data_IF_579501459242
#
_entry.id   IF_579501459242
#
_cell.length_a   1.000
_cell.length_b   1.000
_cell.length_c   1.000
_cell.angle_alpha   90.00
_cell.angle_beta   90.00
_cell.angle_gamma   90.00
#
_symmetry.space_group_name_H-M   'P 1'
#
loop_
_entity.id
_entity.type
_entity.pdbx_description
1 polymer ?
#
# COMPACT_ATOMS: atom_id res chain seq x y z
N UNK A 1 43.32 46.18 2.09
CA UNK A 1 41.45 45.76 1.10
C UNK A 1 41.97 44.14 1.81
N UNK A 2 40.69 43.83 2.74
CA UNK A 2 40.22 42.00 2.79
C UNK A 2 39.42 41.36 1.65
N UNK A 3 40.14 41.09 0.97
CA UNK A 3 39.39 40.13 -0.50
C UNK A 3 38.24 39.51 0.30
N UNK A 4 36.93 39.93 0.00
CA UNK A 4 35.70 39.10 0.56
C UNK A 4 35.42 37.86 0.29
N UNK A 5 35.39 36.99 0.65
CA UNK A 5 35.01 35.41 0.18
C UNK A 5 33.90 35.34 -0.02
N UNK A 6 33.41 35.11 -1.74
CA UNK A 6 32.10 34.52 -1.71
C UNK A 6 31.53 33.80 -1.02
N UNK A 7 30.63 34.05 -0.60
CA UNK A 7 29.30 33.45 0.58
C UNK A 7 29.39 31.70 -0.77
N UNK A 8 29.31 30.91 -0.34
CA UNK A 8 29.00 29.68 -0.68
C UNK A 8 27.65 29.52 -0.69
N UNK A 9 26.72 30.01 -1.55
CA UNK A 9 25.33 29.46 -1.88
C UNK A 9 25.01 28.14 -1.65
N UNK A 10 24.88 27.41 -1.01
CA UNK A 10 24.47 26.27 -0.32
C UNK A 10 23.47 25.76 -0.83
N UNK A 11 24.06 24.88 -1.75
CA UNK A 11 23.02 23.92 -2.28
C UNK A 11 22.08 23.54 -1.60
N UNK A 12 20.38 23.21 -1.88
CA UNK A 12 19.68 22.59 -0.97
C UNK A 12 20.02 21.28 -1.23
N UNK A 13 20.10 20.60 0.15
CA UNK A 13 20.31 19.06 -0.47
C UNK A 13 19.42 18.62 -0.86
N UNK A 14 19.86 17.17 -2.04
CA UNK A 14 18.99 16.25 -2.40
C UNK A 14 18.46 15.51 -1.74
N UNK A 15 17.31 14.66 -2.30
CA UNK A 15 16.72 14.22 -1.85
C UNK A 15 17.13 12.38 -2.59
N UNK A 16 17.98 11.73 -1.46
CA UNK A 16 18.55 10.21 -1.99
C UNK A 16 17.41 9.11 -1.68
N UNK A 17 16.35 9.23 -0.68
CA UNK A 17 15.18 7.89 -0.74
C UNK A 17 14.32 8.90 -0.56
N UNK A 18 13.12 7.87 -0.77
CA UNK A 18 11.79 8.40 -0.68
C UNK A 18 10.65 6.84 -0.45
N UNK A 19 9.48 7.19 0.30
CA UNK A 19 8.84 5.97 0.38
C UNK A 19 7.61 6.54 0.50
N UNK A 20 6.37 5.85 0.50
CA UNK A 20 4.89 6.30 0.63
C UNK A 20 4.35 4.82 0.85
N UNK A 21 3.18 4.91 2.02
CA UNK A 21 2.22 3.97 1.98
C UNK A 21 1.17 4.47 2.56
N UNK A 22 0.12 3.27 2.24
CA UNK A 22 -1.63 3.96 2.87
C UNK A 22 -1.86 2.66 3.41
N UNK A 23 -2.85 3.09 4.32
CA UNK A 23 -3.77 2.25 5.37
C UNK A 23 -5.56 2.51 5.79
N UNK A 24 -6.23 1.42 5.99
CA UNK A 24 -7.57 1.67 6.18
C UNK A 24 -8.25 0.65 6.99
N UNK A 25 -8.65 1.31 8.01
CA UNK A 25 -9.21 0.23 8.88
C UNK A 25 -10.66 -0.18 8.64
N UNK A 26 -11.04 -0.91 7.67
CA UNK A 26 -11.86 -1.45 7.22
C UNK A 26 -11.51 -0.62 5.78
N UNK A 27 -12.45 -1.49 4.51
CA UNK A 27 -12.30 -1.32 3.31
C UNK A 27 -14.05 -1.09 2.35
N UNK A 28 -14.55 -0.21 2.88
CA UNK A 28 -14.05 1.22 3.26
C UNK A 28 -14.12 1.15 4.14
N UNK A 29 -13.40 2.52 4.96
CA UNK A 29 -13.70 2.80 6.51
C UNK A 29 -12.18 4.33 6.08
N UNK A 30 -12.52 4.25 7.43
CA UNK A 30 -11.17 5.89 7.77
C UNK A 30 -9.91 4.71 7.49
N UNK A 31 -9.63 6.19 7.03
CA UNK A 31 -7.99 5.63 6.56
C UNK A 31 -7.11 6.56 6.74
N UNK A 32 -5.61 6.58 6.36
CA UNK A 32 -4.61 7.32 6.41
C UNK A 32 -3.10 7.29 5.26
N UNK A 33 -2.76 7.78 5.34
CA UNK A 33 -1.55 7.63 4.41
C UNK A 33 0.03 8.55 4.91
N UNK A 34 0.94 7.88 4.60
CA UNK A 34 1.99 8.40 5.15
C UNK A 34 3.33 8.17 3.65
N UNK A 35 4.09 9.19 3.61
CA UNK A 35 5.32 9.12 2.78
C UNK A 35 6.40 10.11 3.04
N UNK A 36 7.75 9.53 3.16
CA UNK A 36 8.86 9.78 3.70
C UNK A 36 9.83 10.61 2.50
N UNK A 37 10.78 11.35 2.68
CA UNK A 37 11.75 11.83 2.02
C UNK A 37 12.79 11.50 3.05
N UNK A 38 14.43 11.04 2.54
CA UNK A 38 15.70 11.63 3.21
C UNK A 38 16.43 12.44 2.80
N UNK A 39 17.31 13.01 2.98
CA UNK A 39 17.84 14.27 2.58
C UNK A 39 19.49 13.54 2.28
N UNK A 40 20.40 14.18 1.65
CA UNK A 40 22.08 13.62 1.78
C UNK A 40 22.38 13.90 3.00
N UNK A 41 21.96 15.58 3.90
CA UNK A 41 22.40 16.22 4.92
C UNK A 41 22.05 14.78 6.00
N UNK A 42 21.18 13.78 5.77
CA UNK A 42 20.93 13.35 6.67
C UNK A 42 19.54 13.13 6.99
N UNK A 43 19.32 14.43 7.06
CA UNK A 43 17.41 15.80 7.31
C UNK A 43 16.42 14.57 6.83
N UNK A 44 15.16 14.09 7.46
CA UNK A 44 14.34 13.29 6.67
C UNK A 44 12.70 14.58 7.06
N UNK A 45 12.03 14.37 5.83
CA UNK A 45 10.55 15.48 5.86
C UNK A 45 9.92 14.14 5.79
N UNK A 46 8.76 13.53 6.84
CA UNK A 46 7.43 12.98 6.61
C UNK A 46 6.05 14.02 6.44
N UNK A 47 5.63 13.37 5.75
CA UNK A 47 3.90 13.76 5.52
C UNK A 47 2.71 13.03 5.91
N UNK A 48 1.84 13.07 5.81
CA UNK A 48 0.76 12.25 6.45
C UNK A 48 -0.47 12.70 6.31
N UNK A 49 -1.58 11.76 6.69
CA UNK A 49 -3.00 12.82 6.92
C UNK A 49 -4.33 11.38 6.85
N UNK A 50 -5.44 11.81 7.42
CA UNK A 50 -6.58 10.84 7.52
C UNK A 50 -7.66 11.30 6.24
N UNK A 51 -8.31 10.51 5.77
CA UNK A 51 -9.59 10.55 5.44
C UNK A 51 -10.72 9.48 6.29
N UNK A 52 -11.68 10.33 6.54
CA UNK A 52 -12.89 9.71 7.19
C UNK A 52 -13.53 8.09 6.52
N UNK A 53 -13.35 8.32 5.01
CA UNK A 53 -13.96 7.23 4.35
C UNK A 53 -13.88 7.19 3.45
N UNK A 54 -12.48 6.11 2.76
CA UNK A 54 -11.44 5.85 1.96
C UNK A 54 -11.41 4.39 1.87
N UNK A 55 -10.46 3.74 0.93
CA UNK A 55 -10.11 2.48 0.64
C UNK A 55 -8.46 2.60 0.76
N UNK A 56 -8.09 0.85 1.31
CA UNK A 56 -6.45 0.84 1.12
C UNK A 56 -5.95 1.72 -0.09
N UNK A 57 -6.97 1.34 -1.56
CA UNK A 57 -5.64 2.00 -2.22
C UNK A 57 -6.01 3.31 -2.84
N UNK A 58 -7.13 3.83 -2.05
CA UNK A 58 -6.97 5.31 -2.40
C UNK A 58 -5.74 5.90 -1.27
N UNK A 59 -5.50 5.22 -0.45
CA UNK A 59 -4.77 5.96 0.59
C UNK A 59 -3.10 5.75 -0.07
N UNK A 60 -3.21 4.86 -0.82
CA UNK A 60 -1.86 4.34 -1.32
C UNK A 60 -1.72 5.45 -2.34
N UNK A 61 -2.42 5.35 -3.21
CA UNK A 61 -2.45 6.64 -4.04
C UNK A 61 -2.07 7.94 -4.44
N UNK A 62 -3.16 8.39 -2.87
CA UNK A 62 -2.84 9.45 -2.51
C UNK A 62 -1.67 9.80 -1.58
N UNK A 63 -1.32 9.00 -1.00
CA UNK A 63 0.34 8.56 -0.52
C UNK A 63 1.47 9.42 -1.62
N UNK A 64 0.99 8.55 -2.57
CA UNK A 64 2.37 8.79 -4.20
C UNK A 64 2.15 9.89 -4.81
N UNK A 65 0.79 10.37 -4.87
CA UNK A 65 0.44 11.82 -5.45
C UNK A 65 1.06 13.00 -4.81
N UNK A 66 0.93 12.80 -3.30
CA UNK A 66 1.68 14.03 -2.70
C UNK A 66 3.18 13.94 -2.53
N UNK A 67 4.18 12.83 -2.69
CA UNK A 67 5.12 12.76 -2.62
C UNK A 67 5.57 12.81 -4.39
N UNK A 68 4.98 12.53 -5.40
CA UNK A 68 5.55 13.18 -6.65
C UNK A 68 5.08 14.56 -6.44
N UNK A 69 4.13 15.58 -5.71
CA UNK A 69 4.19 16.67 -5.81
C UNK A 69 5.09 17.29 -5.40
N UNK A 70 5.67 16.78 -4.23
CA UNK A 70 6.51 17.49 -3.53
C UNK A 70 8.13 17.70 -4.28
N UNK A 71 8.29 16.01 -4.36
CA UNK A 71 9.93 16.00 -5.71
C UNK A 71 9.59 16.79 -7.31
N UNK A 72 8.49 17.39 -7.00
CA UNK A 72 8.63 18.24 -8.99
C UNK A 72 9.45 19.33 -8.15
N UNK A 73 9.93 19.85 -6.74
CA UNK A 73 10.61 21.40 -6.19
C UNK A 73 11.69 20.98 -6.17
N UNK A 74 11.99 19.48 -5.40
CA UNK A 74 13.11 19.35 -5.06
C UNK A 74 14.25 18.68 -5.59
N UNK A 75 15.77 19.19 -5.31
CA UNK A 75 16.77 18.37 -5.80
C UNK A 75 16.62 17.38 -5.40
N UNK A 76 17.03 15.97 -6.33
CA UNK A 76 16.91 14.93 -6.28
C UNK A 76 18.25 13.68 -6.58
N UNK A 77 18.87 13.22 -6.59
CA UNK A 77 20.10 12.38 -6.53
C UNK A 77 19.06 11.32 -7.86
N UNK A 78 20.17 11.11 -8.84
CA UNK A 78 19.92 10.77 -10.36
C UNK A 78 19.20 9.42 -10.17
N UNK A 79 19.61 8.84 -9.11
CA UNK A 79 19.22 7.17 -8.97
C UNK A 79 18.05 7.07 -8.10
N UNK A 80 17.16 7.86 -7.82
CA UNK A 80 16.48 8.17 -6.82
C UNK A 80 15.17 7.34 -7.65
N UNK A 81 14.30 6.53 -6.50
CA UNK A 81 13.20 5.69 -6.65
C UNK A 81 12.93 5.81 -5.35
N UNK A 82 11.01 5.64 -5.75
CA UNK A 82 10.28 5.63 -4.80
C UNK A 82 9.99 4.33 -4.39
N UNK A 83 10.05 3.57 -2.74
CA UNK A 83 9.45 2.89 -2.16
C UNK A 83 8.31 2.47 -1.91
N UNK A 84 7.36 1.26 -2.22
CA UNK A 84 6.41 1.32 -1.89
C UNK A 84 6.14 -0.37 -1.93
N UNK A 85 5.21 -0.84 -0.91
CA UNK A 85 4.55 -2.50 -1.11
C UNK A 85 3.36 -2.50 -2.14
N UNK A 86 2.90 -1.21 -2.62
CA UNK A 86 1.62 -1.17 -3.02
C UNK A 86 1.95 -2.00 -4.84
N UNK A 87 1.75 -3.18 -5.06
CA UNK A 87 1.68 -3.47 -6.47
C UNK A 87 0.22 -2.70 -7.36
N UNK A 88 -0.71 -2.25 -6.62
CA UNK A 88 -1.91 -1.64 -7.36
C UNK A 88 -0.83 -0.20 -8.09
N UNK A 89 -0.57 0.44 -7.30
CA UNK A 89 0.03 1.76 -7.75
C UNK A 89 1.30 1.76 -8.81
N UNK A 90 1.96 0.33 -8.70
CA UNK A 90 3.22 0.27 -9.20
C UNK A 90 2.92 -0.53 -10.93
N UNK A 91 1.57 -0.99 -10.60
CA UNK A 91 1.07 -2.03 -12.32
C UNK A 91 0.04 -0.93 -13.04
N UNK A 92 -0.37 -0.21 -12.18
CA UNK A 92 -1.39 0.69 -12.47
C UNK A 92 -0.29 2.11 -13.34
N UNK A 93 0.30 2.62 -12.25
CA UNK A 93 1.63 3.67 -13.02
C UNK A 93 2.27 3.51 -13.60
N UNK A 94 2.86 2.03 -13.76
CA UNK A 94 3.60 1.75 -15.05
C UNK A 94 3.19 1.32 -16.52
N UNK A 95 1.94 0.74 -16.15
CA UNK A 95 0.99 -0.36 -17.66
C UNK A 95 -0.03 0.19 -17.51
N UNK A 96 -0.96 0.25 -16.84
CA UNK A 96 -2.52 0.81 -16.57
C UNK A 96 -2.99 1.57 -17.54
N UNK A 97 -2.87 2.84 -17.02
CA UNK A 97 -2.68 4.30 -17.33
C UNK A 97 -2.53 4.52 -18.51
N UNK A 98 -1.40 3.92 -19.84
CA UNK A 98 -1.60 4.40 -20.65
C UNK A 98 -2.67 3.34 -21.08
N UNK A 99 -2.76 2.40 -21.39
CA UNK A 99 -4.36 1.80 -21.74
C UNK A 99 -5.77 1.98 -21.19
N UNK A 100 -5.88 2.67 -20.08
CA UNK A 100 -6.75 3.38 -20.02
C UNK A 100 -7.15 4.91 -20.62
N UNK A 101 -5.97 5.54 -20.68
CA UNK A 101 -6.01 6.61 -21.37
C UNK A 101 -7.03 6.57 -22.77
N UNK A 102 -6.15 5.56 -23.69
CA UNK A 102 -6.24 5.03 -24.67
C UNK A 102 -7.67 5.04 -25.41
N UNK A 103 -8.23 3.90 -24.30
CA UNK A 103 -9.62 4.18 -24.14
C UNK A 103 -10.91 4.86 -23.64
N UNK A 104 -10.46 5.72 -23.06
CA UNK A 104 -11.15 6.87 -22.73
C UNK A 104 -11.43 6.79 -20.64
N UNK A 105 -10.27 6.38 -20.43
CA UNK A 105 -10.16 5.92 -18.75
C UNK A 105 -11.55 4.77 -18.76
N UNK A 106 -11.31 3.96 -19.61
CA UNK A 106 -11.82 2.64 -19.50
C UNK A 106 -11.16 1.61 -19.38
N UNK A 107 -11.85 0.57 -18.56
CA UNK A 107 -11.33 -0.80 -18.49
C UNK A 107 -11.48 -1.78 -19.68
N UNK A 108 -10.69 -2.79 -19.93
CA UNK A 108 -10.53 -3.80 -20.63
C UNK A 108 -11.80 -4.34 -21.26
N UNK A 109 -13.03 -3.95 -20.13
CA UNK A 109 -14.63 -4.40 -20.49
C UNK A 109 -15.53 -3.40 -20.76
N UNK A 110 -15.00 -2.46 -20.79
CA UNK A 110 -15.36 -0.85 -20.94
C UNK A 110 -16.07 -0.24 -19.74
N UNK A 111 -16.25 -0.83 -18.60
CA UNK A 111 -16.26 0.27 -17.06
C UNK A 111 -15.71 1.00 -16.91
N UNK A 112 -16.18 2.22 -16.21
CA UNK A 112 -15.40 3.44 -15.39
C UNK A 112 -13.72 2.97 -15.04
N UNK A 113 -12.71 3.22 -15.65
CA UNK A 113 -11.54 2.74 -14.26
C UNK A 113 -11.93 3.71 -12.76
N UNK A 114 -11.78 2.21 -11.56
CA UNK A 114 -12.07 3.19 -10.37
C UNK A 114 -10.54 3.93 -9.67
N UNK A 115 -10.94 4.61 -9.20
CA UNK A 115 -10.02 5.76 -8.30
C UNK A 115 -9.45 6.89 -9.42
N UNK A 116 -10.17 6.68 -10.80
CA UNK A 116 -9.82 7.59 -11.85
C UNK A 116 -9.38 8.81 -11.43
N UNK A 117 -9.87 9.25 -10.75
CA UNK A 117 -9.56 10.82 -10.26
C UNK A 117 -7.57 10.63 -9.94
N UNK A 118 -7.83 9.80 -9.26
CA UNK A 118 -6.08 10.04 -8.73
C UNK A 118 -5.27 9.58 -9.59
N UNK A 119 -5.89 8.71 -10.07
CA UNK A 119 -4.93 7.91 -11.77
C UNK A 119 -4.60 9.20 -12.89
N UNK A 120 -5.68 10.02 -13.08
CA UNK A 120 -6.03 11.07 -13.66
C UNK A 120 -4.67 12.12 -13.08
N UNK A 121 -4.79 12.47 -12.12
CA UNK A 121 -3.51 13.23 -11.42
C UNK A 121 -1.96 12.78 -10.91
N UNK A 122 -1.97 11.68 -10.79
CA UNK A 122 -1.11 10.60 -10.65
C UNK A 122 0.20 10.62 -12.27
N UNK A 123 -0.80 10.62 -13.55
CA UNK A 123 -0.22 10.62 -14.64
C UNK A 123 -0.16 12.29 -14.95
N UNK A 124 -0.72 13.28 -14.58
CA UNK A 124 -0.21 14.27 -14.44
C UNK A 124 0.69 15.37 -13.60
N UNK A 125 1.27 14.31 -12.25
CA UNK A 125 2.12 14.11 -12.04
C UNK A 125 3.16 13.91 -11.94
N UNK A 126 3.40 13.01 -13.03
CA UNK A 126 4.45 11.92 -13.59
C UNK A 126 5.28 12.66 -13.49
N UNK A 127 6.73 12.13 -12.71
CA UNK A 127 7.91 12.94 -13.38
C UNK A 127 9.18 11.48 -14.09
N UNK A 128 9.33 11.99 -15.06
CA UNK A 128 10.41 11.38 -16.29
C UNK A 128 11.59 11.04 -15.49
N UNK A 129 12.05 9.52 -15.54
CA UNK A 129 12.89 9.25 -14.86
C UNK A 129 12.79 8.84 -13.20
N UNK A 130 11.72 9.00 -12.80
CA UNK A 130 11.73 8.43 -11.66
C UNK A 130 10.63 7.39 -11.37
N UNK A 131 11.18 6.16 -11.54
CA UNK A 131 10.82 5.33 -11.23
C UNK A 131 9.92 4.36 -9.34
N UNK A 132 8.77 3.75 -9.30
CA UNK A 132 8.41 3.35 -8.25
C UNK A 132 9.27 1.49 -8.18
N UNK A 133 9.46 1.68 -6.78
CA UNK A 133 10.62 0.45 -6.70
C UNK A 133 9.34 -0.49 -5.48
N UNK A 134 9.26 -1.90 -6.16
CA UNK A 134 8.69 -2.64 -4.96
C UNK A 134 9.40 -3.20 -4.10
N UNK A 135 8.86 -2.89 -2.56
CA UNK A 135 9.71 -3.02 -1.64
C UNK A 135 8.74 -4.31 -0.94
N UNK A 136 9.30 -5.71 -0.14
CA UNK A 136 7.81 -6.40 0.67
C UNK A 136 7.67 -5.89 1.73
N UNK A 137 6.51 -5.34 1.91
CA UNK A 137 5.90 -4.93 3.28
C UNK A 137 6.14 -5.83 4.43
N UNK A 138 6.41 -4.69 6.01
CA UNK A 138 7.20 -5.08 6.85
C UNK A 138 8.23 -6.49 7.08
N UNK A 139 8.80 -6.22 5.89
CA UNK A 139 10.28 -6.77 5.81
C UNK A 139 11.55 -6.06 5.90
N UNK A 140 11.02 -4.85 6.88
CA UNK A 140 12.50 -4.20 7.80
C UNK A 140 13.36 -3.42 6.79
N UNK A 141 12.41 -2.90 5.66
CA UNK A 141 12.59 -1.37 4.73
C UNK A 141 12.32 -0.37 5.86
N UNK A 142 13.26 -0.10 6.14
CA UNK A 142 13.01 1.11 7.64
C UNK A 142 12.08 2.26 7.24
N UNK A 143 12.20 2.87 5.90
CA UNK A 143 11.70 3.85 5.25
C UNK A 143 10.00 3.67 4.82
N UNK A 144 9.83 2.33 4.29
CA UNK A 144 8.40 1.72 3.63
C UNK A 144 7.37 1.59 5.55
N UNK A 145 8.34 0.80 5.96
CA UNK A 145 7.81 0.71 7.66
C UNK A 145 7.24 1.87 8.22
N UNK A 146 8.14 2.77 8.15
CA UNK A 146 8.15 3.94 8.73
C UNK A 146 6.47 4.94 8.35
N UNK A 147 6.32 4.52 6.63
CA UNK A 147 5.07 5.34 6.00
C UNK A 147 4.08 4.63 6.68
N UNK A 148 4.15 3.21 6.55
CA UNK A 148 2.95 2.17 7.30
C UNK A 148 2.61 2.97 8.69
N UNK A 149 3.90 2.98 9.13
CA UNK A 149 3.34 3.22 11.31
C UNK A 149 2.62 4.64 10.94
N UNK A 150 3.01 5.77 10.43
CA UNK A 150 2.06 6.82 10.10
C UNK A 150 0.75 6.13 9.34
N UNK A 151 0.91 6.01 8.50
CA UNK A 151 -0.55 5.43 7.74
C UNK A 151 -1.65 5.10 8.63
N UNK A 152 -1.12 3.86 9.53
CA UNK A 152 -2.19 3.02 10.10
C UNK A 152 -2.31 3.99 11.61
N UNK A 153 -1.34 4.86 11.81
CA UNK A 153 -1.72 6.07 13.32
C UNK A 153 -2.62 6.47 12.92
N UNK A 154 -3.16 7.38 11.37
CA UNK A 154 -3.86 8.21 11.06
C UNK A 154 -5.31 7.56 10.57
N UNK A 155 -5.36 6.11 10.21
CA UNK A 155 -6.36 5.09 9.85
C UNK A 155 -7.23 4.97 11.24
N UNK A 156 -6.51 5.02 12.44
CA UNK A 156 -6.94 5.28 14.30
C UNK A 156 -7.26 6.07 14.25
N UNK A 157 -7.44 7.26 13.56
CA UNK A 157 -7.51 8.65 14.33
C UNK A 157 -6.48 9.31 15.00
N UNK A 158 -5.69 8.80 15.09
CA UNK A 158 -4.49 9.21 15.80
C UNK A 158 -3.16 10.40 15.02
N UNK A 159 -2.43 11.34 15.68
CA UNK A 159 -2.02 11.92 15.17
C UNK A 159 -0.17 11.71 15.44
N UNK A 160 0.26 11.02 14.76
CA UNK A 160 2.10 10.74 14.89
C UNK A 160 2.62 11.98 14.91
N UNK A 161 3.43 12.04 15.26
CA UNK A 161 4.51 12.84 15.48
C UNK A 161 5.35 12.44 14.16
N UNK A 162 5.72 13.91 13.46
CA UNK A 162 6.24 13.62 11.52
C UNK A 162 7.28 14.58 11.87
N UNK A 163 8.30 13.75 11.23
CA UNK A 163 9.85 14.69 11.51
C UNK A 163 9.48 15.68 10.13
N UNK A 164 9.90 16.95 10.69
CA UNK A 164 10.32 18.10 9.52
C UNK A 164 11.59 18.44 9.84
N UNK A 165 11.83 18.48 8.65
CA UNK A 165 13.19 18.93 8.11
C UNK A 165 13.59 20.32 8.94
N UNK A 166 14.73 20.11 9.01
CA UNK A 166 15.49 21.42 9.34
C UNK A 166 14.96 22.60 8.45
N UNK A 167 13.45 23.20 8.28
CA UNK A 167 12.78 24.12 7.64
C UNK A 167 13.76 25.95 8.24
N UNK A 168 14.79 25.95 7.24
CA UNK A 168 14.61 27.87 7.14
C UNK A 168 13.80 28.49 6.91
N UNK A 169 12.27 28.27 8.02
CA UNK A 169 11.62 29.63 7.74
C UNK A 169 11.06 29.44 6.24
N UNK A 170 10.32 28.11 5.58
CA UNK A 170 9.06 28.97 5.08
C UNK A 170 7.79 28.35 4.78
N UNK A 171 7.22 28.36 6.05
CA UNK A 171 5.82 28.11 6.06
C UNK A 171 5.03 28.06 4.55
N UNK A 172 4.94 27.50 3.97
CA UNK A 172 4.16 27.34 2.88
C UNK A 172 3.21 26.59 3.47
N UNK A 173 2.34 27.57 3.68
CA UNK A 173 0.88 27.27 3.99
C UNK A 173 -0.21 26.35 3.01
N UNK A 174 -0.14 25.02 3.58
CA UNK A 174 -1.15 24.04 2.95
C UNK A 174 -2.28 24.78 2.61
N UNK A 175 -2.67 24.83 1.07
CA UNK A 175 -3.53 25.42 0.66
C UNK A 175 -4.61 24.30 1.15
N UNK A 176 -5.44 24.30 1.78
CA UNK A 176 -6.94 23.69 2.38
C UNK A 176 -7.52 23.74 0.87
N UNK A 177 -7.29 23.02 -0.13
CA UNK A 177 -8.07 22.76 -0.82
C UNK A 177 -9.67 22.16 -0.33
N UNK A 178 -10.66 23.26 -0.64
CA UNK A 178 -11.69 22.07 0.37
C UNK A 178 -12.26 21.65 -1.01
N UNK A 179 -13.01 20.44 -0.96
CA UNK A 179 -13.16 19.64 -1.69
C UNK A 179 -14.39 20.65 -2.07
N UNK A 180 -14.24 20.18 -3.15
CA UNK A 180 -15.90 21.14 -4.50
C UNK A 180 -16.82 20.40 -4.29
N UNK A 181 -18.33 21.23 -3.29
CA UNK A 181 -18.90 20.41 -3.35
C UNK A 181 -19.43 19.38 -4.33
N UNK A 182 -19.63 17.89 -3.83
CA UNK A 182 -20.55 17.06 -4.15
C UNK A 182 -21.64 17.37 -5.23
N UNK A 183 -21.72 17.21 -6.72
CA UNK A 183 -22.95 17.12 -7.15
C UNK A 183 -23.28 16.10 -7.29
N UNK A 184 -24.32 15.81 -6.49
CA UNK A 184 -25.78 14.97 -6.14
C UNK A 184 -25.91 14.25 -7.86
N UNK A 185 -25.33 13.69 -7.97
CA UNK A 185 -25.85 13.00 -9.51
C UNK A 185 -26.38 11.48 -9.18
N UNK A 186 -27.59 11.08 -9.65
CA UNK A 186 -28.75 10.27 -9.40
C UNK A 186 -28.35 8.68 -9.04
N UNK A 187 -28.70 8.07 -8.27
CA UNK A 187 -28.40 6.57 -7.75
C UNK A 187 -29.04 5.97 -8.83
N UNK A 188 -28.18 5.26 -9.97
CA UNK A 188 -28.34 3.93 -10.64
C UNK A 188 -27.81 3.11 -9.85
N UNK A 189 -28.18 2.00 -10.05
CA UNK A 189 -27.24 0.99 -9.17
C UNK A 189 -26.54 0.21 -9.73
N UNK A 190 -25.41 0.07 -9.20
CA UNK A 190 -23.56 -0.17 -9.58
C UNK A 190 -23.90 -1.36 -10.54
N UNK A 191 -23.86 -1.19 -12.08
CA UNK A 191 -23.03 -2.67 -12.68
C UNK A 191 -22.18 -2.77 -12.60
N UNK A 192 -22.26 -4.21 -12.03
CA UNK A 192 -20.99 -4.89 -12.16
C UNK A 192 -19.68 -4.85 -12.88
N UNK A 193 -18.59 -4.25 -12.18
CA UNK A 193 -17.27 -4.19 -13.17
C UNK A 193 -16.37 -5.81 -13.45
N UNK A 194 -16.44 -5.91 -14.56
CA UNK A 194 -15.78 -7.43 -14.88
C UNK A 194 -14.38 -7.30 -14.91
N UNK A 195 -13.77 -6.62 -14.31
CA UNK A 195 -12.22 -6.99 -14.06
C UNK A 195 -12.08 -5.62 -13.05
N UNK A 196 -12.41 -6.08 -11.64
CA UNK A 196 -11.79 -6.54 -10.64
C UNK A 196 -12.44 -7.91 -10.75
N UNK A 197 -11.52 -8.60 -9.98
CA UNK A 197 -12.25 -10.13 -10.12
C UNK A 197 -13.63 -9.79 -9.08
N UNK A 198 -14.14 -10.72 -8.85
CA UNK A 198 -15.85 -10.55 -8.18
C UNK A 198 -15.77 -9.89 -6.73
N UNK A 199 -16.54 -9.34 -6.28
CA UNK A 199 -16.42 -8.68 -5.19
C UNK A 199 -15.91 -9.91 -4.21
N UNK A 200 -16.76 -10.64 -4.02
CA UNK A 200 -16.68 -12.25 -3.97
C UNK A 200 -14.74 -13.20 -3.71
N UNK A 201 -14.28 -12.69 -4.74
CA UNK A 201 -12.91 -12.79 -4.91
C UNK A 201 -12.33 -11.86 -4.95
N UNK A 202 -12.19 -10.87 -4.61
CA UNK A 202 -11.30 -9.91 -3.88
C UNK A 202 -11.78 -9.36 -2.26
N UNK A 203 -12.64 -10.36 -1.97
CA UNK A 203 -12.68 -10.48 -0.03
C UNK A 203 -11.77 -11.78 0.20
N UNK A 204 -11.74 -12.90 -0.84
CA UNK A 204 -11.25 -14.10 -0.76
C UNK A 204 -9.80 -13.34 -0.77
N UNK A 205 -9.44 -12.91 -2.22
CA UNK A 205 -8.24 -12.76 -1.93
C UNK A 205 -7.34 -11.59 -0.63
N UNK A 206 -8.00 -11.21 -0.52
CA UNK A 206 -7.48 -10.07 1.08
C UNK A 206 -7.71 -10.98 2.45
N UNK A 207 -8.37 -11.93 2.57
CA UNK A 207 -8.53 -13.22 3.66
C UNK A 207 -7.02 -14.08 3.38
N UNK A 208 -6.74 -14.34 1.97
CA UNK A 208 -5.36 -15.52 1.50
C UNK A 208 -4.25 -14.32 1.81
N UNK A 209 -4.23 -12.75 1.85
CA UNK A 209 -2.75 -12.18 2.16
C UNK A 209 -3.33 -11.76 3.71
N UNK A 210 -4.31 -12.05 4.35
CA UNK A 210 -4.00 -11.34 5.56
C UNK A 210 -3.78 -12.82 6.22
N UNK A 211 -3.72 -14.09 5.76
CA UNK A 211 -3.62 -15.39 6.30
C UNK A 211 -2.11 -15.58 6.34
N UNK A 212 -1.50 -15.18 5.16
CA UNK A 212 0.06 -15.08 4.70
C UNK A 212 0.55 -14.29 6.07
N UNK A 213 0.13 -13.06 6.40
CA UNK A 213 0.49 -12.05 7.03
C UNK A 213 0.93 -12.54 8.40
N UNK A 214 -0.77 -13.35 8.76
CA UNK A 214 -0.64 -14.12 10.27
C UNK A 214 0.00 -15.50 10.22
N UNK A 215 0.53 -16.13 9.25
CA UNK A 215 1.19 -17.33 9.57
C UNK A 215 2.41 -16.93 9.11
N UNK A 216 3.21 -15.84 8.26
CA UNK A 216 4.56 -15.61 8.34
C UNK A 216 4.77 -14.90 10.09
N UNK A 217 3.78 -13.97 10.54
CA UNK A 217 4.32 -13.67 11.52
C UNK A 217 4.34 -14.17 12.77
N UNK A 218 3.59 -15.18 13.10
CA UNK A 218 3.65 -16.34 14.34
C UNK A 218 2.30 -15.83 14.65
N UNK A 219 1.69 -15.10 14.21
CA UNK A 219 0.53 -14.98 15.07
C UNK A 219 -0.42 -15.95 15.16
N UNK A 220 -1.32 -15.56 16.51
CA UNK A 220 -2.52 -17.18 17.26
C UNK A 220 -3.68 -15.83 16.91
N UNK A 221 -5.09 -16.73 16.94
CA UNK A 221 -6.07 -16.02 16.37
C UNK A 221 -6.68 -17.34 17.63
N UNK A 222 -7.94 -16.40 17.97
CA UNK A 222 -9.33 -16.92 18.72
C UNK A 222 -10.27 -17.60 17.99
N UNK A 223 -10.79 -18.27 18.39
CA UNK A 223 -11.94 -19.08 17.76
C UNK A 223 -12.79 -17.86 16.71
N UNK A 224 -13.46 -16.87 17.08
CA UNK A 224 -14.13 -16.23 16.29
C UNK A 224 -13.01 -15.42 15.57
N UNK A 225 -11.86 -14.78 15.58
CA UNK A 225 -11.43 -13.94 14.70
C UNK A 225 -10.75 -15.58 13.61
N UNK A 226 -10.46 -16.44 13.89
CA UNK A 226 -10.42 -18.00 12.77
C UNK A 226 -12.07 -17.47 11.92
N UNK A 227 -12.68 -17.89 12.75
CA UNK A 227 -14.22 -17.62 12.42
C UNK A 227 -14.73 -16.95 11.00
N UNK A 228 -14.58 -15.41 11.43
CA UNK A 228 -14.04 -14.82 10.13
C UNK A 228 -13.59 -14.72 9.06
N UNK A 229 -12.15 -14.92 9.57
CA UNK A 229 -11.29 -15.69 8.37
C UNK A 229 -11.32 -16.29 7.60
N UNK A 230 -11.57 -17.59 8.05
CA UNK A 230 -12.10 -18.89 7.56
C UNK A 230 -13.53 -18.91 6.30
N UNK A 231 -14.25 -17.99 7.30
CA UNK A 231 -16.11 -17.85 6.62
C UNK A 231 -16.38 -18.94 7.05
N UNK A 232 -16.32 -19.11 8.38
CA UNK A 232 -17.25 -20.57 8.83
C UNK A 232 -18.05 -20.34 9.98
N UNK A 233 -18.97 -21.05 10.03
CA UNK A 233 -19.69 -20.68 11.49
C UNK A 233 -19.65 -21.03 12.73
N UNK A 234 -18.77 -20.27 13.98
CA UNK A 234 -18.09 -20.37 14.89
C UNK A 234 -18.04 -21.82 15.36
N UNK A 235 -20.14 -22.67 15.43
CA UNK A 235 -19.98 -23.65 15.85
C UNK A 235 -20.25 -24.57 15.10
N UNK A 236 -19.24 -25.00 13.85
CA UNK A 236 -18.53 -25.54 12.94
C UNK A 236 -17.20 -25.43 13.86
N UNK A 237 -16.65 -24.67 13.60
CA UNK A 237 -15.27 -24.96 14.13
C UNK A 237 -14.80 -25.41 15.94
N UNK A 238 -15.94 -25.18 16.42
CA UNK A 238 -16.14 -25.93 18.14
C UNK A 238 -15.95 -26.75 17.79
N UNK A 239 -16.52 -27.82 16.77
CA UNK A 239 -16.67 -29.04 16.75
C UNK A 239 -15.33 -29.95 16.32
N UNK A 240 -14.33 -29.04 15.52
CA UNK A 240 -13.05 -29.30 15.19
C UNK A 240 -12.32 -29.59 16.13
N UNK A 241 -11.45 -31.05 16.19
CA UNK A 241 -10.52 -31.24 17.10
C UNK A 241 -8.81 -31.53 16.32
N UNK A 242 -8.61 -31.00 16.98
CA UNK A 242 -6.46 -31.17 15.88
C UNK A 242 -6.59 -30.34 14.47
N UNK A 243 -5.67 -30.31 14.15
CA UNK A 243 -5.15 -29.57 12.99
C UNK A 243 -6.03 -30.11 11.75
N UNK A 244 -6.31 -28.66 10.74
CA UNK A 244 -6.57 -29.11 9.44
C UNK A 244 -6.59 -27.75 8.24
N UNK A 245 -6.89 -28.28 7.53
CA UNK A 245 -6.42 -27.55 6.28
C UNK A 245 -7.52 -26.26 5.88
N UNK A 246 -6.72 -25.77 5.49
CA UNK A 246 -7.84 -24.77 4.84
C UNK A 246 -7.06 -23.95 3.65
N UNK A 247 -7.38 -24.33 2.67
CA UNK A 247 -6.57 -23.85 1.33
C UNK A 247 -5.26 -24.10 1.47
N UNK A 248 -4.05 -23.17 1.17
CA UNK A 248 -2.77 -23.10 1.25
C UNK A 248 -2.05 -23.58 2.98
N UNK A 249 -3.30 -23.19 3.53
CA UNK A 249 -2.59 -23.50 4.84
C UNK A 249 -3.01 -24.59 6.06
N UNK A 250 -2.13 -24.14 6.58
CA UNK A 250 -2.42 -25.55 7.81
C UNK A 250 -2.99 -24.93 8.81
N UNK A 251 -4.16 -25.03 9.64
CA UNK A 251 -4.84 -24.14 10.88
C UNK A 251 -4.28 -25.64 11.80
N UNK A 252 -3.76 -24.99 12.86
CA UNK A 252 -3.18 -25.77 13.80
C UNK A 252 -3.64 -25.47 15.36
N UNK A 253 -4.23 -26.23 16.44
CA UNK A 253 -4.73 -25.35 17.49
C UNK A 253 -3.20 -25.46 18.45
N UNK A 254 -3.24 -24.16 18.95
CA UNK A 254 -2.00 -23.87 20.26
C UNK A 254 -2.92 -24.38 21.57
N UNK A 255 -1.34 -25.06 22.69
CA UNK A 255 -2.30 -25.28 24.16
C UNK A 255 -2.98 -24.07 24.81
N UNK A 256 -2.58 -23.21 24.35
CA UNK A 256 -3.63 -21.54 24.96
C UNK A 256 -4.97 -21.26 24.79
N UNK A 257 -5.52 -22.76 23.99
CA UNK A 257 -6.55 -22.33 23.46
C UNK A 257 -7.02 -21.34 21.67
N UNK A 258 -6.21 -20.84 21.44
CA UNK A 258 -6.06 -20.20 20.34
C UNK A 258 -5.52 -20.75 18.98
N UNK A 259 -5.55 -20.88 17.67
CA UNK A 259 -5.13 -20.98 16.26
C UNK A 259 -4.31 -20.14 15.90
N UNK A 260 -3.22 -20.93 14.98
CA UNK A 260 -2.07 -20.72 14.46
C UNK A 260 -2.29 -21.30 12.87
N UNK A 261 -2.01 -20.69 11.95
CA UNK A 261 -1.61 -20.76 10.64
C UNK A 261 -0.05 -20.87 10.23
N UNK A 262 -0.21 -22.14 9.16
CA UNK A 262 1.02 -22.41 8.93
C UNK A 262 1.03 -22.50 7.66
N UNK A 263 1.81 -21.97 6.44
CA UNK A 263 2.24 -22.22 5.08
C UNK A 263 2.31 -23.77 5.03
N UNK A 264 1.53 -24.65 4.03
CA UNK A 264 1.60 -25.65 3.50
C UNK A 264 2.84 -25.93 2.68
N UNK A 265 3.83 -26.15 2.59
CA UNK A 265 5.05 -26.46 2.18
C UNK A 265 5.16 -27.95 1.20
N UNK A 266 4.17 -28.78 1.68
CA UNK A 266 4.17 -30.19 1.39
C UNK A 266 4.04 -30.34 -0.07
N UNK A 267 4.07 -29.32 -1.27
CA UNK A 267 3.21 -28.94 -2.92
C UNK A 267 4.53 -28.73 -4.08
N UNK A 268 6.15 -28.84 -3.57
CA UNK A 268 7.00 -28.37 -3.94
C UNK A 268 8.15 -29.48 -4.18
N UNK A 269 7.93 -30.69 -3.76
CA UNK A 269 8.90 -31.21 -4.32
C UNK A 269 8.51 -32.70 -4.39
N UNK A 270 7.93 -33.26 -5.57
CA UNK A 270 7.90 -34.86 -5.91
C UNK A 270 7.99 -34.48 -7.50
N UNK A 271 9.16 -34.84 -8.11
CA UNK A 271 9.33 -35.14 -9.38
C UNK A 271 10.12 -37.05 -8.96
N UNK A 272 8.58 -37.84 -9.96
CA UNK A 272 9.77 -38.81 -9.80
C UNK A 272 10.80 -39.01 -10.73
N UNK A 273 11.38 -39.16 -11.03
CA UNK A 273 12.46 -39.71 -12.01
C UNK A 273 11.75 -40.90 -12.56
N UNK A 274 11.21 -41.29 -14.01
CA UNK A 274 11.08 -42.22 -14.81
C UNK A 274 12.72 -42.50 -15.09
N UNK A 275 13.08 -43.42 -14.47
CA UNK A 275 14.08 -44.49 -15.04
C UNK A 275 13.72 -44.91 -16.13
N UNK A 276 13.90 -45.01 -17.25
CA UNK A 276 14.32 -45.37 -18.50
C UNK A 276 14.99 -47.05 -18.45
N UNK A 277 14.49 -47.99 -18.63
CA UNK A 277 14.40 -49.23 -18.62
C UNK A 277 15.48 -49.36 -20.05
N UNK A 278 17.00 -49.79 -19.95
CA UNK A 278 17.42 -50.91 -21.04
C UNK A 278 17.06 -51.84 -21.09
N UNK A 279 16.48 -52.00 -22.07
CA UNK A 279 16.54 -53.53 -22.90
C UNK A 279 16.24 -53.39 -24.06
#
# INVERSE_FOLDING_TARGET
MPAGHPSSLTEAPRVVAAACDGACSGNPGPGGWGCLLRFEDGSVQEFGDADADTTNNRMELTAALTLLHKLKTLPRHPDLTIRTDSKYLIDGYTSWIKGWKRKGWRTAAGAPVLNRDLWEALDAARIPDLPFTYVKGHSGDPDNDRCDAIAVAFSRGGRPELAHGDDGGLMVEAASAKPAKAVQLATEPPTADPDPAPPALQQLLSRCELADRLATGGYTLSLPELAQLVEQPLKRLEARQGAWRWRDWQVVPGDDGRWRLHRDTAGSEQSPDREVPHG
#
